data_IF_999132031047
#
_entry.id   IF_999132031047
#
_cell.length_a   1.000
_cell.length_b   1.000
_cell.length_c   1.000
_cell.angle_alpha   90.00
_cell.angle_beta   90.00
_cell.angle_gamma   90.00
#
_symmetry.space_group_name_H-M   'P 1'
#
loop_
_entity.id
_entity.type
_entity.pdbx_description
1 polymer ?
#
# COMPACT_ATOMS: atom_id res chain seq x y z
N UNK A 1 -3.30 -36.58 6.90
CA UNK A 1 -2.78 -35.80 6.73
C UNK A 1 -3.53 -35.10 4.93
N UNK A 2 -3.72 -35.86 4.42
CA UNK A 2 -4.75 -35.87 3.26
C UNK A 2 -6.20 -36.26 3.32
N UNK A 3 -6.20 -36.09 4.57
CA UNK A 3 -8.42 -35.94 4.63
C UNK A 3 -8.55 -34.82 5.19
N UNK A 4 -7.53 -34.26 6.01
CA UNK A 4 -7.66 -33.18 6.82
C UNK A 4 -8.17 -31.43 5.87
N UNK A 5 -7.04 -31.80 4.91
CA UNK A 5 -7.24 -31.11 3.84
C UNK A 5 -8.52 -30.50 3.02
N UNK A 6 -9.02 -32.21 3.19
CA UNK A 6 -10.19 -32.38 2.16
C UNK A 6 -11.49 -31.95 3.58
N UNK A 7 -11.37 -31.48 4.19
CA UNK A 7 -12.49 -31.05 5.36
C UNK A 7 -11.98 -29.19 5.05
N UNK A 8 -11.23 -28.75 4.46
CA UNK A 8 -11.22 -27.32 4.90
C UNK A 8 -10.45 -26.89 3.22
N UNK A 9 -11.97 -26.74 2.38
CA UNK A 9 -11.65 -26.01 1.19
C UNK A 9 -10.97 -24.82 0.74
N UNK A 10 -11.03 -23.89 1.36
CA UNK A 10 -10.49 -22.69 1.46
C UNK A 10 -9.16 -22.98 1.43
N UNK A 11 -8.13 -23.36 2.53
CA UNK A 11 -6.59 -23.88 2.20
C UNK A 11 -6.06 -24.45 1.48
N UNK A 12 -6.86 -25.29 0.81
CA UNK A 12 -6.14 -25.69 -0.39
C UNK A 12 -6.14 -24.34 -1.81
N UNK A 13 -6.96 -23.43 -1.89
CA UNK A 13 -6.99 -22.38 -2.57
C UNK A 13 -6.16 -20.90 -1.67
N UNK A 14 -5.91 -21.30 -0.87
CA UNK A 14 -5.36 -20.32 0.11
C UNK A 14 -3.12 -20.84 -0.02
N UNK A 15 -3.48 -22.18 0.31
CA UNK A 15 -2.04 -22.95 -0.14
C UNK A 15 -1.23 -22.35 -1.42
N UNK A 16 -2.12 -22.51 -2.47
CA UNK A 16 -1.47 -22.31 -3.74
C UNK A 16 -0.87 -20.40 -3.88
N UNK A 17 -1.85 -20.20 -3.97
CA UNK A 17 -2.19 -18.07 -3.66
C UNK A 17 -0.52 -17.57 -2.75
N UNK A 18 -0.41 -18.24 -1.92
CA UNK A 18 0.75 -17.98 -0.99
C UNK A 18 1.73 -18.38 -1.60
N UNK A 19 2.48 -19.11 -1.87
CA UNK A 19 3.05 -19.66 -2.78
C UNK A 19 3.36 -18.52 -4.08
N UNK A 20 2.44 -18.78 -4.67
CA UNK A 20 2.42 -17.09 -5.76
C UNK A 20 3.24 -16.27 -5.21
N UNK A 21 2.80 -15.36 -4.24
CA UNK A 21 2.77 -14.41 -3.67
C UNK A 21 4.02 -14.39 -3.00
N UNK A 22 4.51 -15.52 -2.33
CA UNK A 22 5.82 -15.64 -1.60
C UNK A 22 7.39 -15.52 -2.86
N UNK A 23 6.71 -16.12 -4.36
CA UNK A 23 7.49 -16.58 -5.09
C UNK A 23 7.44 -15.16 -5.72
N UNK A 24 6.74 -14.48 -6.06
CA UNK A 24 6.64 -12.63 -6.70
C UNK A 24 7.51 -11.55 -5.56
N UNK A 25 7.27 -12.10 -4.39
CA UNK A 25 8.37 -11.19 -3.83
C UNK A 25 9.37 -11.30 -3.80
N UNK A 26 10.21 -12.53 -3.98
CA UNK A 26 11.52 -13.10 -4.56
C UNK A 26 11.72 -12.84 -5.63
N UNK A 27 11.21 -13.04 -6.61
CA UNK A 27 11.81 -12.76 -8.27
C UNK A 27 10.15 -12.12 -9.15
N UNK A 28 10.35 -10.79 -9.37
CA UNK A 28 9.75 -9.66 -9.29
C UNK A 28 9.95 -9.36 -11.01
N UNK A 29 10.31 -9.89 -11.41
CA UNK A 29 11.09 -9.29 -13.09
C UNK A 29 10.40 -10.00 -14.13
N UNK A 30 9.38 -11.12 -14.27
CA UNK A 30 8.17 -11.58 -15.25
C UNK A 30 6.96 -11.61 -15.44
N UNK A 31 6.33 -10.43 -14.51
CA UNK A 31 4.93 -10.37 -14.57
C UNK A 31 4.31 -10.31 -15.98
N UNK A 32 4.32 -9.80 -17.68
CA UNK A 32 3.34 -9.46 -18.28
C UNK A 32 3.59 -11.22 -19.27
N UNK A 33 4.61 -11.90 -18.93
CA UNK A 33 4.46 -13.11 -19.62
C UNK A 33 3.41 -13.85 -18.61
N UNK A 34 3.55 -13.71 -17.28
CA UNK A 34 2.53 -14.49 -16.23
C UNK A 34 1.27 -14.16 -16.91
N UNK A 35 1.40 -12.88 -17.31
CA UNK A 35 -0.76 -12.33 -17.94
C UNK A 35 -1.16 -13.18 -18.82
N UNK A 36 -0.08 -13.90 -19.98
CA UNK A 36 -0.58 -14.47 -20.74
C UNK A 36 -0.98 -16.27 -20.59
N UNK A 37 0.64 -15.82 -19.76
CA UNK A 37 0.37 -17.72 -19.01
C UNK A 37 -0.88 -17.72 -17.98
N UNK A 38 -2.01 -16.94 -17.62
CA UNK A 38 -2.94 -16.85 -16.32
C UNK A 38 -3.95 -17.51 -17.44
N UNK A 39 -4.16 -15.94 -18.55
CA UNK A 39 -5.22 -16.41 -19.84
C UNK A 39 -5.16 -17.96 -20.40
N UNK A 40 -3.82 -18.67 -20.50
CA UNK A 40 -3.76 -19.94 -21.25
C UNK A 40 -4.47 -20.87 -19.85
N UNK A 41 -3.78 -20.81 -18.38
CA UNK A 41 -4.48 -22.04 -17.66
C UNK A 41 -6.08 -21.76 -17.71
N UNK A 42 -6.68 -20.63 -17.47
CA UNK A 42 -7.80 -20.05 -17.86
C UNK A 42 -8.77 -20.78 -18.48
N UNK A 43 -8.52 -20.71 -19.49
CA UNK A 43 -8.95 -21.67 -20.80
C UNK A 43 -8.83 -23.10 -20.59
N UNK A 44 -7.64 -23.63 -20.31
CA UNK A 44 -7.02 -24.98 -19.72
C UNK A 44 -8.15 -25.35 -18.48
N UNK A 45 -8.53 -24.31 -17.50
CA UNK A 45 -9.32 -24.87 -16.43
C UNK A 45 -11.02 -25.22 -17.40
N UNK A 46 -10.99 -24.16 -18.25
CA UNK A 46 -12.92 -24.08 -19.25
C UNK A 46 -12.87 -25.70 -19.67
N UNK A 47 -11.54 -26.34 -20.58
CA UNK A 47 -12.01 -27.19 -21.54
C UNK A 47 -11.45 -28.70 -20.16
N UNK A 48 -10.82 -28.29 -19.29
CA UNK A 48 -10.72 -29.48 -18.55
C UNK A 48 -12.11 -29.75 -17.66
N UNK A 49 -12.86 -28.77 -17.30
CA UNK A 49 -14.56 -28.76 -16.48
C UNK A 49 -15.31 -29.14 -17.52
N UNK A 50 -14.92 -28.76 -19.10
CA UNK A 50 -16.33 -29.10 -20.05
C UNK A 50 -15.94 -30.85 -20.22
N UNK A 51 -14.86 -31.33 -20.37
CA UNK A 51 -14.54 -32.38 -20.47
C UNK A 51 -14.38 -33.65 -19.52
N UNK A 52 -14.54 -32.91 -18.02
CA UNK A 52 -14.92 -33.87 -16.87
C UNK A 52 -13.75 -34.66 -16.20
N UNK A 53 -12.75 -34.12 -16.11
CA UNK A 53 -11.67 -34.11 -15.61
C UNK A 53 -11.06 -33.51 -14.69
N UNK A 54 -11.66 -34.12 -13.07
CA UNK A 54 -11.15 -33.55 -11.95
C UNK A 54 -10.14 -33.43 -11.41
N UNK A 55 -8.82 -34.69 -11.74
CA UNK A 55 -7.83 -34.62 -11.71
C UNK A 55 -6.58 -33.21 -12.41
N UNK A 56 -6.97 -33.77 -13.57
CA UNK A 56 -6.44 -32.06 -14.11
C UNK A 56 -7.00 -30.70 -13.53
N UNK A 57 -8.21 -31.00 -14.13
CA UNK A 57 -8.80 -29.61 -13.65
C UNK A 57 -8.34 -29.18 -11.87
N UNK A 58 -7.71 -29.89 -10.69
CA UNK A 58 -7.15 -29.49 -9.66
C UNK A 58 -5.84 -29.23 -9.58
N UNK A 59 -4.84 -29.55 -10.73
CA UNK A 59 -3.86 -29.18 -11.07
C UNK A 59 -3.70 -27.92 -11.88
N UNK A 60 -4.71 -27.97 -12.28
CA UNK A 60 -4.40 -26.83 -13.50
C UNK A 60 -5.19 -25.41 -12.50
N UNK A 61 -5.95 -25.42 -11.58
CA UNK A 61 -6.73 -24.40 -10.83
C UNK A 61 -5.26 -23.83 -9.92
N UNK A 62 -4.55 -25.30 -9.34
CA UNK A 62 -3.44 -24.74 -8.13
C UNK A 62 -2.39 -23.88 -9.14
N UNK A 63 -1.82 -24.25 -10.30
CA UNK A 63 -1.00 -23.27 -11.07
C UNK A 63 -1.56 -21.89 -11.23
N UNK A 64 -2.99 -21.97 -11.83
CA UNK A 64 -3.41 -20.63 -12.04
C UNK A 64 -4.06 -19.94 -10.83
N UNK A 65 -3.93 -20.12 -9.17
CA UNK A 65 -3.66 -19.68 -8.01
C UNK A 65 -1.97 -19.42 -7.96
N UNK A 66 -1.08 -20.18 -8.34
CA UNK A 66 0.03 -20.00 -8.23
C UNK A 66 0.63 -18.64 -9.33
N UNK A 67 -0.24 -18.94 -9.99
CA UNK A 67 0.69 -17.70 -11.35
C UNK A 67 -0.33 -16.47 -10.93
N UNK A 68 -1.50 -16.55 -10.58
CA UNK A 68 -2.32 -15.07 -9.79
C UNK A 68 -1.78 -14.62 -8.54
N UNK A 69 -0.99 -15.27 -7.93
CA UNK A 69 -0.55 -14.98 -6.47
C UNK A 69 0.59 -14.57 -6.47
N UNK A 70 1.51 -15.02 -8.00
CA UNK A 70 2.57 -14.33 -8.48
C UNK A 70 2.50 -13.02 -9.16
N UNK A 71 1.26 -12.86 -9.86
CA UNK A 71 1.39 -11.47 -10.58
C UNK A 71 0.53 -10.36 -10.06
N UNK A 72 -0.22 -10.54 -8.94
CA UNK A 72 -0.42 -9.87 -7.99
C UNK A 72 0.40 -9.27 -6.90
N UNK A 73 1.43 -10.10 -6.35
CA UNK A 73 2.78 -9.65 -5.67
C UNK A 73 3.82 -8.43 -6.83
N UNK A 74 4.24 -9.12 -7.80
CA UNK A 74 4.92 -8.60 -8.65
C UNK A 74 4.60 -7.08 -9.18
N UNK A 75 2.56 -6.86 -9.61
CA UNK A 75 2.14 -5.67 -9.75
C UNK A 75 2.20 -4.67 -8.72
N UNK A 76 2.13 -5.14 -7.64
CA UNK A 76 2.67 -4.43 -6.17
C UNK A 76 3.82 -3.65 -5.96
N UNK A 77 4.83 -4.75 -6.46
CA UNK A 77 5.99 -4.36 -6.08
C UNK A 77 6.73 -2.95 -7.20
N UNK A 78 5.91 -3.42 -8.51
CA UNK A 78 6.14 -2.92 -9.93
C UNK A 78 5.40 -1.44 -9.22
N UNK A 79 4.54 -1.10 -8.83
CA UNK A 79 4.02 0.21 -8.46
C UNK A 79 5.00 1.38 -8.07
N UNK A 80 5.67 0.55 -6.95
CA UNK A 80 6.84 1.17 -6.08
C UNK A 80 8.33 1.65 -6.65
N UNK A 81 8.43 1.06 -8.04
CA UNK A 81 9.28 1.29 -8.96
C UNK A 81 9.16 2.99 -9.20
N UNK A 82 10.43 3.62 -8.68
CA UNK A 82 10.04 4.88 -9.03
C UNK A 82 11.80 5.02 -8.82
N UNK A 83 12.23 6.24 -9.84
CA UNK A 83 13.44 6.94 -10.35
C UNK A 83 14.11 8.14 -9.63
N UNK A 84 14.86 7.79 -8.32
CA UNK A 84 14.97 8.54 -7.24
C UNK A 84 16.27 9.68 -8.35
N UNK A 85 16.09 11.20 -8.09
CA UNK A 85 17.23 11.66 -8.90
C UNK A 85 17.83 12.13 -7.20
N UNK A 86 19.01 12.12 -7.56
CA UNK A 86 20.55 12.42 -6.79
C UNK A 86 20.57 13.86 -6.32
N UNK A 87 19.47 15.01 -6.40
CA UNK A 87 19.65 16.20 -6.20
C UNK A 87 17.91 16.65 -5.50
N UNK A 88 18.20 17.44 -4.66
CA UNK A 88 16.72 17.72 -4.01
C UNK A 88 16.10 18.44 -5.33
N UNK A 89 14.86 18.39 -5.68
CA UNK A 89 14.05 19.06 -6.74
C UNK A 89 12.18 19.22 -5.90
N UNK A 90 11.58 19.88 -6.70
CA UNK A 90 10.62 20.17 -6.22
C UNK A 90 9.31 19.25 -7.24
N UNK A 91 8.53 18.99 -5.58
CA UNK A 91 7.41 17.97 -5.95
C UNK A 91 5.99 18.53 -5.54
N UNK A 92 5.14 18.43 -6.02
CA UNK A 92 3.81 18.13 -5.91
C UNK A 92 3.16 17.29 -5.36
N UNK A 93 2.98 17.12 -4.17
CA UNK A 93 2.38 16.02 -3.57
C UNK A 93 0.58 16.07 -3.28
N UNK A 94 0.26 15.00 -2.54
CA UNK A 94 -1.40 15.26 -2.09
C UNK A 94 -1.22 14.56 -0.48
N UNK A 95 -1.66 14.67 0.64
CA UNK A 95 -1.38 13.73 1.20
C UNK A 95 -2.86 12.89 1.43
N UNK A 96 -2.94 11.51 1.53
CA UNK A 96 -3.94 10.58 1.62
C UNK A 96 -4.40 10.25 2.76
N UNK A 97 -3.83 10.16 3.87
CA UNK A 97 -4.05 9.82 5.02
C UNK A 97 -4.33 11.07 5.96
N UNK A 98 -4.91 11.16 7.01
CA UNK A 98 -4.77 12.11 8.28
C UNK A 98 -3.16 11.68 8.98
N UNK A 99 -2.41 13.14 8.91
CA UNK A 99 -1.02 13.05 9.39
C UNK A 99 -1.18 12.57 10.77
N UNK A 100 -0.23 11.83 10.82
CA UNK A 100 0.58 11.28 12.54
C UNK A 100 1.46 12.19 13.11
N UNK A 101 0.92 12.77 14.28
CA UNK A 101 2.11 14.17 14.94
C UNK A 101 2.81 13.00 15.81
N UNK A 102 4.34 13.28 15.31
CA UNK A 102 4.87 12.46 16.29
C UNK A 102 6.06 13.38 17.42
N UNK A 103 6.91 12.70 18.08
CA UNK A 103 7.47 13.67 19.02
C UNK A 103 8.41 14.80 18.55
N UNK A 104 8.82 14.82 17.39
CA UNK A 104 9.87 15.59 16.76
C UNK A 104 9.37 15.96 15.13
N UNK A 105 8.32 15.23 14.51
CA UNK A 105 7.89 14.88 12.91
C UNK A 105 6.66 15.19 13.17
N UNK A 106 5.80 15.59 11.99
CA UNK A 106 4.30 14.97 11.01
C UNK A 106 4.98 13.96 10.38
N UNK A 107 4.33 12.83 10.33
CA UNK A 107 4.39 11.88 9.44
C UNK A 107 3.16 12.09 8.54
N UNK A 108 3.32 12.22 6.94
CA UNK A 108 2.63 12.33 6.38
C UNK A 108 2.50 11.34 5.12
N UNK A 109 1.12 10.09 4.90
CA UNK A 109 1.18 9.21 3.16
C UNK A 109 0.92 10.51 2.95
N UNK A 110 1.86 10.26 1.47
CA UNK A 110 1.27 11.05 0.41
C UNK A 110 1.37 10.29 -0.82
N UNK A 111 0.25 10.98 -1.65
CA UNK A 111 0.64 10.64 -3.09
C UNK A 111 1.42 11.70 -4.05
N UNK A 112 2.37 11.52 -5.03
CA UNK A 112 3.39 12.36 -5.76
C UNK A 112 2.22 12.94 -7.01
N UNK A 113 1.89 13.50 -7.09
CA UNK A 113 1.32 14.01 -8.61
C UNK A 113 2.17 14.83 -9.62
N UNK A 114 3.13 15.17 -9.02
CA UNK A 114 4.23 15.67 -10.57
C UNK A 114 5.51 16.35 -9.93
N UNK A 115 6.65 16.06 -10.14
CA UNK A 115 7.57 16.89 -10.57
C UNK A 115 8.05 18.05 -11.09
N UNK A 116 8.50 19.32 -10.43
CA UNK A 116 9.03 20.38 -11.40
C UNK A 116 10.63 20.53 -11.73
N UNK A 117 10.69 20.18 -13.08
CA UNK A 117 11.95 20.55 -13.23
C UNK A 117 11.88 21.86 -14.26
N UNK A 118 12.47 23.03 -13.87
CA UNK A 118 12.08 24.06 -14.25
C UNK A 118 10.68 24.66 -14.83
N UNK A 119 10.45 25.24 -15.07
CA UNK A 119 9.04 25.81 -15.21
C UNK A 119 8.12 24.86 -15.47
N UNK A 120 8.25 23.78 -16.02
CA UNK A 120 6.95 22.01 -16.62
C UNK A 120 6.91 22.01 -14.79
N UNK A 121 5.58 21.32 -14.77
CA UNK A 121 5.30 20.19 -13.84
C UNK A 121 4.74 19.03 -14.61
N UNK A 122 6.13 18.50 -14.58
CA UNK A 122 5.86 17.11 -15.05
C UNK A 122 4.94 15.85 -14.12
N UNK A 123 3.82 15.90 -15.13
CA UNK A 123 2.89 14.91 -14.54
C UNK A 123 3.46 13.40 -14.19
N UNK A 124 3.53 12.75 -13.21
CA UNK A 124 4.18 11.35 -12.70
C UNK A 124 2.86 10.54 -13.08
N UNK A 125 3.03 9.97 -14.25
CA UNK A 125 1.91 8.94 -14.66
C UNK A 125 1.53 7.80 -13.64
N UNK A 126 2.35 7.49 -13.15
CA UNK A 126 2.25 6.73 -11.65
C UNK A 126 2.18 7.67 -10.54
N UNK A 127 0.75 7.36 -9.53
CA UNK A 127 0.37 8.08 -8.73
C UNK A 127 1.42 6.86 -7.57
N UNK A 128 2.81 6.97 -7.13
CA UNK A 128 3.53 6.67 -6.53
C UNK A 128 3.75 7.27 -4.75
N UNK A 129 3.20 6.12 -3.85
CA UNK A 129 3.07 6.73 -2.30
C UNK A 129 4.65 6.80 -1.94
N UNK A 130 4.49 7.72 -1.32
CA UNK A 130 5.90 8.19 -0.56
C UNK A 130 5.27 9.19 1.20
N UNK A 131 6.39 8.03 2.18
CA UNK A 131 6.42 8.43 3.38
C UNK A 131 7.16 9.83 3.61
N UNK A 132 6.27 10.87 4.00
CA UNK A 132 7.17 12.67 3.93
C UNK A 132 6.99 12.57 5.50
N UNK A 133 7.78 12.96 6.08
CA UNK A 133 8.32 13.41 7.59
C UNK A 133 8.36 15.08 7.15
N UNK A 134 7.43 15.50 7.83
CA UNK A 134 7.77 17.55 8.03
C UNK A 134 8.50 17.86 9.41
N UNK A 135 9.28 18.44 9.56
CA UNK A 135 9.54 19.05 10.58
C UNK A 135 8.37 19.50 11.52
N UNK A 136 8.80 19.13 12.56
CA UNK A 136 7.23 19.89 13.60
C UNK A 136 7.31 21.31 14.08
N UNK A 137 6.57 21.65 13.22
CA UNK A 137 5.72 22.94 13.12
C UNK A 137 4.72 23.06 13.34
N UNK A 138 4.01 24.51 14.08
CA UNK A 138 2.40 25.01 13.63
C UNK A 138 1.88 25.07 13.02
N UNK A 139 2.66 24.81 11.56
CA UNK A 139 1.62 25.25 10.55
C UNK A 139 1.61 23.40 9.68
N UNK A 140 2.96 22.39 10.29
CA UNK A 140 3.00 21.09 9.82
C UNK A 140 1.74 20.06 10.42
N UNK A 141 1.81 20.78 11.83
CA UNK A 141 0.83 20.05 12.59
C UNK A 141 -0.99 20.55 12.28
N UNK A 142 -1.01 21.84 11.39
CA UNK A 142 -2.56 22.04 10.82
C UNK A 142 -2.63 21.35 9.33
N UNK A 143 -1.79 20.93 8.99
CA UNK A 143 -1.93 19.59 7.69
C UNK A 143 -3.04 18.93 7.95
N UNK A 144 -3.70 18.77 6.64
CA UNK A 144 -5.04 17.70 7.19
C UNK A 144 -4.77 16.98 6.05
N UNK A 145 -5.44 15.98 5.54
CA UNK A 145 -6.18 14.81 4.51
C UNK A 145 -6.31 15.57 3.28
N UNK A 146 -5.96 15.44 2.49
CA UNK A 146 -6.65 16.01 1.14
C UNK A 146 -5.42 17.23 0.76
N UNK A 147 -4.55 18.10 1.73
CA UNK A 147 -3.79 18.76 1.10
C UNK A 147 -2.50 18.63 -0.12
N UNK A 148 -2.74 19.82 -0.63
CA UNK A 148 -2.28 19.61 -1.91
C UNK A 148 -0.67 20.61 -1.50
N UNK A 149 0.49 20.25 -1.58
CA UNK A 149 1.65 20.87 -1.52
C UNK A 149 2.36 20.43 -2.10
N UNK A 150 3.21 21.96 -2.42
CA UNK A 150 4.91 22.27 -3.54
C UNK A 150 5.61 21.66 -2.04
N UNK A 151 6.57 20.83 -2.28
CA UNK A 151 8.03 20.53 -0.82
C UNK A 151 9.18 20.48 -2.28
N UNK A 152 10.54 21.20 -1.42
CA UNK A 152 11.13 20.88 -1.60
C UNK A 152 12.19 20.24 -1.03
N UNK A 153 12.62 18.98 -1.68
CA UNK A 153 13.72 18.06 -1.07
C UNK A 153 13.98 17.27 -1.96
N UNK A 154 14.56 16.27 -1.31
CA UNK A 154 14.87 14.89 -2.14
C UNK A 154 14.67 13.56 -1.75
N UNK A 155 14.10 13.08 -2.63
CA UNK A 155 13.23 11.92 -2.18
C UNK A 155 14.52 11.12 -2.41
N UNK A 156 14.24 9.84 -1.19
CA UNK A 156 14.70 8.33 -1.32
C UNK A 156 14.11 7.10 -0.98
N UNK A 157 14.71 6.27 -1.48
CA UNK A 157 14.19 4.62 -1.42
C UNK A 157 14.21 4.25 0.08
N UNK A 158 13.53 3.92 0.58
CA UNK A 158 13.16 2.89 1.60
C UNK A 158 14.84 2.40 2.30
N UNK A 159 15.21 2.82 3.00
CA UNK A 159 16.70 2.39 4.12
C UNK A 159 16.81 1.51 5.28
N UNK A 160 17.07 0.51 5.27
CA UNK A 160 17.45 0.07 6.46
C UNK A 160 18.81 0.52 7.56
N UNK A 161 18.51 0.55 9.11
CA UNK A 161 19.48 1.02 9.67
C UNK A 161 20.79 0.07 9.32
N UNK A 162 20.99 -1.12 9.00
CA UNK A 162 21.93 -2.18 8.88
C UNK A 162 22.29 -3.17 9.80
N UNK A 163 21.58 -2.65 10.95
CA UNK A 163 21.54 -4.00 11.78
C UNK A 163 21.57 -5.24 11.80
N UNK A 164 22.35 -6.02 12.05
CA UNK A 164 22.32 -7.52 12.10
C UNK A 164 20.54 -8.12 12.87
N UNK A 165 19.99 -9.08 11.85
CA UNK A 165 18.51 -9.03 12.68
C UNK A 165 17.56 -8.50 12.48
N UNK A 166 17.90 -7.21 11.95
CA UNK A 166 16.89 -5.90 12.37
C UNK A 166 15.72 -6.21 11.32
N UNK A 167 14.37 -6.21 11.07
CA UNK A 167 13.38 -6.32 10.60
C UNK A 167 13.46 -5.12 9.23
N UNK A 168 13.43 -5.98 8.09
CA UNK A 168 13.87 -5.55 7.09
C UNK A 168 12.42 -4.20 6.67
N UNK A 169 12.42 -3.17 7.07
CA UNK A 169 11.88 -2.25 7.25
C UNK A 169 11.41 -1.48 5.53
N UNK A 170 12.30 -1.61 4.41
CA UNK A 170 12.61 -1.03 3.34
C UNK A 170 11.61 -1.90 2.76
N UNK A 171 11.84 -3.48 2.80
CA UNK A 171 11.20 -4.44 2.02
C UNK A 171 9.35 -4.35 2.87
N UNK A 172 8.98 -4.21 4.34
CA UNK A 172 8.03 -3.49 4.41
C UNK A 172 6.74 -2.97 3.87
N UNK A 173 7.90 -1.22 3.62
CA UNK A 173 7.53 -0.23 2.84
C UNK A 173 6.86 -0.74 1.82
N UNK A 174 8.06 -1.41 0.94
CA UNK A 174 7.60 -1.64 -0.55
C UNK A 174 6.33 -2.38 -0.68
N UNK A 175 6.35 -3.50 0.04
CA UNK A 175 5.34 -4.56 0.31
C UNK A 175 3.80 -3.83 0.56
N UNK A 176 3.53 -2.31 1.13
CA UNK A 176 3.01 -1.41 1.16
C UNK A 176 2.44 -0.59 0.04
N UNK A 177 3.34 -0.47 -0.49
CA UNK A 177 3.22 0.23 -1.91
C UNK A 177 3.77 1.64 -2.24
N UNK A 178 4.72 1.73 -0.62
CA UNK A 178 5.53 2.76 -0.74
C UNK A 178 6.97 2.83 -1.41
N UNK A 179 6.77 3.78 -2.38
CA UNK A 179 8.11 4.24 -3.44
C UNK A 179 8.95 4.77 -2.48
N UNK A 180 9.35 5.35 -1.55
CA UNK A 180 10.45 5.72 -0.96
C UNK A 180 9.87 6.64 0.08
N UNK A 181 10.87 7.95 0.76
CA UNK A 181 10.40 8.42 2.00
C UNK A 181 11.43 9.64 1.86
N UNK A 182 10.68 10.95 2.48
CA UNK A 182 11.61 12.24 2.53
C UNK A 182 11.32 12.48 4.13
N UNK A 183 12.33 13.47 4.28
CA UNK A 183 12.31 14.37 5.23
C UNK A 183 12.57 16.11 4.24
N UNK A 184 11.42 17.06 5.01
CA UNK A 184 10.87 18.42 4.55
C UNK A 184 11.77 19.20 5.75
N UNK A 185 12.59 19.78 5.97
CA UNK A 185 12.50 20.84 7.01
C UNK A 185 11.23 21.80 6.91
N UNK A 186 11.39 22.56 7.82
CA UNK A 186 10.50 23.86 7.96
C UNK A 186 11.15 24.99 6.94
N UNK A 187 10.15 25.37 6.36
CA UNK A 187 10.03 26.49 5.35
C UNK A 187 10.14 26.12 3.89
N UNK A 188 10.85 24.62 3.55
CA UNK A 188 11.04 23.91 2.38
C UNK A 188 9.35 23.49 1.75
N UNK A 189 8.35 23.80 2.41
CA UNK A 189 7.09 23.56 1.68
C UNK A 189 5.79 24.49 1.61
N UNK A 190 5.11 24.38 0.99
CA UNK A 190 3.90 25.56 0.52
C UNK A 190 2.48 24.51 0.05
N UNK A 191 1.40 25.02 0.87
CA UNK A 191 0.18 24.62 0.77
C UNK A 191 -0.20 25.00 -0.68
N UNK A 192 -0.68 24.50 -1.25
CA UNK A 192 -1.09 24.95 -2.89
C UNK A 192 -2.60 24.82 -3.28
N UNK A 193 -3.02 24.00 -2.37
CA UNK A 193 -4.81 23.54 -2.85
C UNK A 193 -5.46 22.94 -1.21
N UNK A 194 -6.43 22.67 -1.76
CA UNK A 194 -6.95 21.50 -0.86
C UNK A 194 -7.58 20.45 -2.06
N UNK A 195 -8.21 19.10 -1.94
CA UNK A 195 -8.44 18.48 -2.59
C UNK A 195 -9.57 17.43 -2.08
N UNK A 196 -10.74 18.13 -1.81
CA UNK A 196 -12.10 17.53 -0.82
C UNK A 196 -12.39 15.82 -1.95
N UNK A 197 -11.81 15.30 -2.63
CA UNK A 197 -12.31 14.41 -3.08
C UNK A 197 -11.93 13.21 -2.26
N UNK A 198 -13.15 12.26 -2.30
CA UNK A 198 -12.77 10.96 -0.70
C UNK A 198 -12.99 9.96 -1.99
N UNK A 199 -12.27 9.17 -1.51
CA UNK A 199 -12.64 7.55 -1.93
C UNK A 199 -13.35 6.96 -1.21
N UNK A 200 -14.10 5.44 -1.53
CA UNK A 200 -14.34 4.92 -0.77
C UNK A 200 -14.24 4.17 0.51
N UNK A 201 -12.87 4.07 0.45
CA UNK A 201 -11.77 3.17 1.54
C UNK A 201 -11.77 5.16 2.45
N UNK A 202 -11.54 5.93 2.19
CA UNK A 202 -11.55 7.01 3.07
C UNK A 202 -12.69 7.55 3.65
N UNK A 203 -13.63 7.30 3.07
CA UNK A 203 -15.04 7.54 3.54
C UNK A 203 -15.35 6.30 4.65
N UNK A 204 -15.00 5.01 4.28
CA UNK A 204 -15.11 4.18 5.35
C UNK A 204 -14.61 4.60 6.47
N UNK A 205 -13.40 5.31 6.36
CA UNK A 205 -12.40 5.09 7.55
C UNK A 205 -12.85 6.76 8.06
N UNK A 206 -13.72 7.71 7.87
CA UNK A 206 -14.19 8.73 8.05
C UNK A 206 -15.36 8.13 9.00
N UNK A 207 -15.84 7.50 8.84
CA UNK A 207 -17.14 6.69 9.28
C UNK A 207 -16.89 6.02 10.78
N UNK A 208 -15.35 5.40 10.39
CA UNK A 208 -14.76 4.70 11.58
C UNK A 208 -15.27 5.80 12.92
N UNK A 209 -14.06 6.78 12.40
CA UNK A 209 -13.12 7.71 13.38
C UNK A 209 -14.46 8.61 13.88
N UNK A 210 -15.66 8.51 13.16
CA UNK A 210 -16.87 9.29 13.70
C UNK A 210 -17.72 8.65 14.43
N UNK A 211 -18.16 7.12 14.25
CA UNK A 211 -18.43 6.07 15.39
C UNK A 211 -17.31 6.11 16.64
N UNK A 212 -16.28 5.77 16.68
CA UNK A 212 -14.74 5.87 17.83
C UNK A 212 -15.76 7.35 18.61
N UNK A 213 -15.97 8.66 17.96
CA UNK A 213 -15.83 9.87 18.54
C UNK A 213 -17.14 9.54 19.18
N UNK A 214 -18.10 8.95 18.68
CA UNK A 214 -19.43 9.02 19.65
C UNK A 214 -19.52 7.94 20.38
N UNK A 215 -18.42 7.32 20.72
CA UNK A 215 -18.14 6.33 21.99
C UNK A 215 -17.95 7.09 23.13
N UNK A 216 -16.62 7.64 22.59
CA UNK A 216 -15.98 8.64 23.53
C UNK A 216 -17.26 9.80 24.20
N UNK A 217 -17.88 9.98 23.16
CA UNK A 217 -19.46 10.94 23.90
C UNK A 217 -20.16 10.55 24.84
N UNK A 218 -20.54 9.29 24.58
CA UNK A 218 -21.33 8.71 25.45
C UNK A 218 -20.24 7.85 27.05
N UNK A 219 -19.47 8.62 26.94
CA UNK A 219 -18.45 8.41 28.81
C UNK A 219 -17.44 7.27 28.27
N UNK A 220 -17.97 6.14 27.01
CA UNK A 220 -17.29 5.06 27.15
C UNK A 220 -15.34 5.32 26.50
N UNK A 221 -14.51 4.74 27.60
CA UNK A 221 -12.98 5.40 27.32
C UNK A 221 -12.38 4.02 28.26
N UNK A 222 -11.01 4.01 28.19
CA UNK A 222 -9.74 3.23 28.63
C UNK A 222 -9.94 1.58 27.50
N UNK A 223 -10.49 0.60 28.61
CA UNK A 223 -9.92 -0.57 27.68
C UNK A 223 -11.66 -0.97 27.05
N UNK A 224 -12.89 -0.71 27.83
CA UNK A 224 -13.99 -0.45 27.45
C UNK A 224 -13.88 -0.37 26.12
N UNK A 225 -13.51 1.04 25.49
CA UNK A 225 -13.57 1.84 24.15
C UNK A 225 -12.29 0.99 23.42
N UNK A 226 -11.72 1.04 23.73
CA UNK A 226 -10.50 -0.49 22.50
C UNK A 226 -11.34 -1.40 22.25
N UNK A 227 -11.79 -2.45 23.78
CA UNK A 227 -12.57 -3.79 22.76
C UNK A 227 -14.00 -3.20 21.88
N UNK A 228 -14.85 -2.22 22.55
CA UNK A 228 -15.73 -1.76 21.40
C UNK A 228 -15.46 -1.44 20.08
N UNK A 229 -14.36 -0.33 19.89
CA UNK A 229 -13.93 -0.25 18.46
C UNK A 229 -13.49 -1.36 17.81
N UNK A 230 -12.99 -1.87 18.43
CA UNK A 230 -12.23 -3.10 17.40
C UNK A 230 -12.86 -4.27 17.23
N UNK A 231 -14.22 -4.58 18.12
CA UNK A 231 -15.26 -5.40 17.81
C UNK A 231 -16.46 -4.79 16.49
N UNK A 232 -16.64 -3.46 16.17
CA UNK A 232 -17.43 -2.96 15.61
C UNK A 232 -17.03 -2.35 14.16
N UNK A 233 -15.90 -1.65 14.42
CA UNK A 233 -15.30 -0.77 13.74
C UNK A 233 -13.50 -1.42 13.09
N UNK A 234 -13.16 -2.68 13.60
CA UNK A 234 -11.86 -2.81 13.59
C UNK A 234 -10.75 -1.85 13.74
N UNK A 235 -10.85 -0.93 14.65
CA UNK A 235 -10.41 0.22 15.21
C UNK A 235 -8.80 -0.54 15.89
N UNK A 236 -7.62 -0.45 16.15
CA UNK A 236 -6.36 -1.10 17.17
C UNK A 236 -5.63 -0.57 17.39
#
# INVERSE_FOLDING_TARGET
>A
MIDSLQQHPFLRLLIPLAIGILCGDTFPHAWPAWGYLLLSLLFVLMVCRYKRSDSLYGAVLFLFLVGTGYCLMSRQLEKTAFFFPEKEAAYKIRIQEIPEIKERSVLCRTVLLGSIAGDAVADCKRNNLFLIYFAKDSASTALQRGDELLIYTRLSPPLNNGNPDEFDYARYLKRKGYSGTAYVAGGHWTKTGHDASRSWSQTASDYRAKVVSLYRRLGIGGDELAVLSALTVGDR
#
